data_IF_149486034925
#
_entry.id   IF_149486034925
#
_cell.length_a   1.000
_cell.length_b   1.000
_cell.length_c   1.000
_cell.angle_alpha   90.00
_cell.angle_beta   90.00
_cell.angle_gamma   90.00
#
_symmetry.space_group_name_H-M   'P 1'
#
loop_
_entity.id
_entity.type
_entity.pdbx_description
1 polymer ?
#
# COMPACT_ATOMS: atom_id res chain seq x y z
N UNK A 1 -17.94 -2.74 6.43
CA UNK A 1 -18.57 -3.61 6.17
C UNK A 1 -20.37 -3.03 6.42
N UNK A 2 -20.56 -3.83 7.34
CA UNK A 2 -21.99 -3.56 8.07
C UNK A 2 -22.49 -2.09 8.21
N UNK A 3 -21.50 -1.55 8.94
CA UNK A 3 -21.79 0.56 8.59
C UNK A 3 -21.92 1.35 7.09
N UNK A 4 -21.69 0.71 6.29
CA UNK A 4 -21.67 0.98 5.12
C UNK A 4 -23.05 0.12 3.95
N UNK A 5 -23.35 -0.69 4.27
CA UNK A 5 -24.13 -1.88 3.49
C UNK A 5 -25.60 -2.52 4.73
N UNK A 6 -25.39 -2.33 5.81
CA UNK A 6 -26.49 -2.73 6.49
C UNK A 6 -25.97 -4.33 7.04
N UNK A 7 -26.73 -5.23 7.80
CA UNK A 7 -27.01 -6.36 7.91
C UNK A 7 -26.30 -7.54 6.49
N UNK A 8 -28.19 -7.41 5.87
CA UNK A 8 -28.32 -8.44 5.05
C UNK A 8 -27.44 -8.34 3.58
N UNK A 9 -27.02 -6.73 3.20
CA UNK A 9 -26.05 -6.86 2.21
C UNK A 9 -23.95 -6.86 2.12
N UNK A 10 -23.99 -6.90 3.46
CA UNK A 10 -23.39 -7.08 3.92
C UNK A 10 -22.80 -8.83 3.99
N UNK A 11 -23.85 -9.49 4.53
CA UNK A 11 -23.95 -10.89 4.43
C UNK A 11 -24.00 -11.43 3.24
N UNK A 12 -24.75 -10.70 2.22
CA UNK A 12 -24.86 -10.92 0.70
C UNK A 12 -23.30 -11.23 -0.07
N UNK A 13 -22.82 -10.23 0.24
CA UNK A 13 -20.68 -9.81 -0.33
C UNK A 13 -20.27 -11.11 0.65
N UNK A 14 -20.41 -10.85 1.74
CA UNK A 14 -19.36 -12.42 2.17
C UNK A 14 -19.91 -13.70 1.62
N UNK A 15 -20.86 -13.93 1.49
CA UNK A 15 -20.79 -15.37 0.42
C UNK A 15 -20.59 -15.50 -1.02
N UNK A 16 -20.34 -14.17 -1.41
CA UNK A 16 -20.01 -13.85 -3.10
C UNK A 16 -18.30 -13.94 -2.85
N UNK A 17 -17.60 -13.56 -1.41
CA UNK A 17 -16.35 -13.54 -1.40
C UNK A 17 -15.64 -15.09 -1.52
N UNK A 18 -14.44 -14.92 -2.54
CA UNK A 18 -13.92 -16.05 -3.03
C UNK A 18 -12.35 -16.21 -2.28
N UNK A 19 -11.51 -15.63 -2.24
CA UNK A 19 -10.10 -15.47 -1.82
C UNK A 19 -9.69 -14.16 -1.05
N UNK A 20 -9.16 -14.52 -0.13
CA UNK A 20 -8.35 -13.24 0.71
C UNK A 20 -6.74 -13.79 -0.14
N UNK A 21 -6.13 -12.43 0.05
CA UNK A 21 -4.68 -12.70 0.17
C UNK A 21 -4.10 -11.52 0.90
N UNK A 22 -3.32 -11.79 1.59
CA UNK A 22 -2.62 -11.73 2.65
C UNK A 22 -0.88 -10.92 2.37
N UNK A 23 -0.95 -10.05 3.12
CA UNK A 23 0.85 -9.45 2.55
C UNK A 23 1.43 -9.67 3.67
N UNK A 24 1.32 -9.61 4.61
CA UNK A 24 1.87 -9.57 5.71
C UNK A 24 1.67 -9.45 7.13
N UNK A 25 2.57 -10.14 8.09
CA UNK A 25 2.16 -10.26 9.15
C UNK A 25 1.86 -8.96 10.58
N UNK A 26 1.56 -7.70 9.82
CA UNK A 26 1.41 -6.96 10.84
C UNK A 26 -0.18 -6.45 10.79
N UNK A 27 -0.60 -6.18 12.32
CA UNK A 27 -2.14 -6.32 12.62
C UNK A 27 -3.35 -5.96 12.25
N UNK A 28 -2.38 -4.82 11.47
CA UNK A 28 -3.60 -3.97 10.79
C UNK A 28 -3.46 -4.68 9.20
N UNK A 29 -3.23 -5.54 8.69
CA UNK A 29 -3.12 -6.25 7.23
C UNK A 29 -4.13 -7.56 7.56
N UNK A 30 -4.27 -8.24 8.25
CA UNK A 30 -4.69 -9.41 8.83
C UNK A 30 -5.65 -9.84 9.72
N UNK A 31 -5.74 -8.84 10.86
CA UNK A 31 -6.80 -9.08 12.36
C UNK A 31 -7.94 -9.30 11.87
N UNK A 32 -8.69 -8.71 10.69
CA UNK A 32 -10.10 -8.93 10.06
C UNK A 32 -10.33 -10.24 9.52
N UNK A 33 -9.50 -10.69 9.15
CA UNK A 33 -9.80 -12.17 8.26
C UNK A 33 -10.28 -12.86 8.79
N UNK A 34 -10.22 -13.57 9.89
CA UNK A 34 -10.63 -14.38 10.52
C UNK A 34 -12.44 -13.80 11.15
N UNK A 35 -12.70 -12.74 11.71
CA UNK A 35 -14.05 -11.92 11.57
C UNK A 35 -15.13 -12.11 10.02
N UNK A 36 -13.81 -12.22 9.22
CA UNK A 36 -14.63 -12.34 7.80
C UNK A 36 -15.29 -13.74 7.69
N UNK A 37 -13.88 -14.63 7.76
CA UNK A 37 -14.61 -16.17 8.00
C UNK A 37 -15.30 -16.87 8.74
N UNK A 38 -15.44 -16.56 9.59
CA UNK A 38 -16.78 -17.04 10.72
C UNK A 38 -17.59 -16.44 10.41
N UNK A 39 -17.86 -15.10 10.13
CA UNK A 39 -19.31 -14.40 9.14
C UNK A 39 -19.39 -14.88 8.26
N UNK A 40 -19.23 -15.38 7.43
CA UNK A 40 -18.98 -15.82 6.34
C UNK A 40 -19.60 -17.39 6.27
N UNK A 41 -18.72 -17.87 7.48
CA UNK A 41 -19.24 -19.50 7.66
C UNK A 41 -20.50 -19.34 7.91
N UNK A 42 -20.89 -18.43 9.33
CA UNK A 42 -22.36 -19.28 9.77
C UNK A 42 -23.55 -18.11 8.78
N UNK A 43 -23.34 -17.86 7.80
CA UNK A 43 -24.24 -16.99 6.77
C UNK A 43 -24.64 -18.51 6.16
N UNK A 44 -23.52 -18.48 5.19
CA UNK A 44 -23.86 -20.00 4.06
C UNK A 44 -24.20 -21.20 5.41
N UNK A 45 -24.09 -21.18 6.59
CA UNK A 45 -24.90 -22.31 7.69
C UNK A 45 -26.33 -22.31 7.54
N UNK A 46 -26.77 -20.99 8.08
CA UNK A 46 -28.08 -20.69 8.08
C UNK A 46 -29.20 -20.60 6.89
N UNK A 47 -28.46 -20.20 5.91
CA UNK A 47 -28.99 -20.21 4.55
C UNK A 47 -28.59 -21.65 3.43
N UNK A 48 -28.89 -22.50 3.61
CA UNK A 48 -28.19 -24.07 2.81
C UNK A 48 -28.95 -23.30 1.32
N UNK A 49 -28.93 -22.66 0.19
CA UNK A 49 -29.87 -22.77 -0.81
C UNK A 49 -29.41 -23.89 -1.38
N UNK A 50 -30.74 -24.09 -2.42
CA UNK A 50 -30.76 -25.47 -3.06
C UNK A 50 -29.25 -25.83 -4.41
N UNK A 51 -28.80 -24.50 -4.67
CA UNK A 51 -27.50 -24.26 -5.29
C UNK A 51 -26.15 -24.67 -4.68
N UNK A 52 -26.08 -25.60 -3.75
CA UNK A 52 -25.28 -25.60 -2.49
C UNK A 52 -24.31 -26.99 -3.48
N UNK A 53 -24.52 -27.30 -4.24
CA UNK A 53 -23.19 -28.19 -4.75
C UNK A 53 -21.95 -28.22 -4.96
N UNK A 54 -21.73 -27.03 -5.22
CA UNK A 54 -20.04 -26.17 -5.45
C UNK A 54 -19.80 -25.21 -4.43
N UNK A 55 -19.76 -24.70 -3.50
CA UNK A 55 -19.91 -23.99 -2.65
C UNK A 55 -18.87 -24.11 -1.52
N UNK A 56 -17.52 -23.67 -1.50
CA UNK A 56 -16.61 -24.24 -0.49
C UNK A 56 -17.11 -23.14 0.78
N UNK A 57 -17.70 -24.08 2.05
CA UNK A 57 -18.18 -23.76 3.48
C UNK A 57 -16.24 -22.84 3.60
N UNK A 58 -15.20 -23.21 3.28
CA UNK A 58 -14.01 -22.74 3.84
C UNK A 58 -13.83 -21.93 3.17
N UNK A 59 -13.04 -20.29 3.75
CA UNK A 59 -12.89 -19.29 2.48
C UNK A 59 -11.13 -19.38 2.54
N UNK A 60 -11.02 -19.67 1.35
CA UNK A 60 -9.50 -19.58 0.54
C UNK A 60 -8.72 -18.59 1.03
N UNK A 61 -7.57 -18.72 1.54
CA UNK A 61 -6.59 -17.50 2.19
C UNK A 61 -4.79 -17.94 1.57
N UNK A 62 -4.91 -17.35 0.44
CA UNK A 62 -2.83 -16.90 0.53
C UNK A 62 -2.43 -15.98 1.43
N UNK A 63 -1.66 -16.85 2.23
CA UNK A 63 -0.65 -16.28 3.58
C UNK A 63 0.64 -16.62 3.83
N UNK A 64 1.66 -15.73 4.37
CA UNK A 64 2.66 -15.61 4.91
C UNK A 64 2.53 -17.33 5.41
N UNK A 65 3.95 -17.65 5.59
CA UNK A 65 3.63 -19.25 6.50
C UNK A 65 3.28 -18.78 8.30
N UNK A 66 3.42 -17.36 8.85
CA UNK A 66 3.49 -16.86 10.31
C UNK A 66 1.88 -16.94 10.67
N UNK A 67 1.25 -16.91 9.10
CA UNK A 67 -0.52 -16.75 9.14
C UNK A 67 -1.09 -18.01 9.59
N UNK A 68 -0.20 -19.28 9.31
CA UNK A 68 -0.89 -20.34 9.86
C UNK A 68 -0.78 -20.69 11.10
N UNK A 69 0.28 -20.23 12.13
CA UNK A 69 0.37 -20.36 13.37
C UNK A 69 -0.76 -19.49 13.60
N UNK A 70 -0.46 -18.28 13.24
CA UNK A 70 -1.75 -17.49 13.85
C UNK A 70 -3.36 -17.94 14.34
N UNK A 71 -3.78 -18.54 13.12
CA UNK A 71 -4.70 -19.40 12.68
C UNK A 71 -5.10 -20.26 13.63
N UNK A 72 -4.03 -21.33 13.92
CA UNK A 72 -3.97 -22.32 14.55
C UNK A 72 -4.36 -21.53 16.38
N UNK A 73 -3.63 -20.79 16.79
CA UNK A 73 -3.52 -20.36 18.29
C UNK A 73 -4.99 -19.67 18.31
N UNK A 74 -5.65 -18.99 17.36
CA UNK A 74 -6.46 -18.87 17.40
C UNK A 74 -7.75 -19.20 17.52
N UNK A 75 -8.25 -20.22 17.09
CA UNK A 75 -8.91 -21.65 16.57
C UNK A 75 -8.78 -22.46 18.13
N UNK A 76 -7.59 -22.43 18.32
CA UNK A 76 -7.77 -22.98 19.77
C UNK A 76 -8.35 -22.40 21.09
N UNK A 77 -7.89 -20.99 20.85
CA UNK A 77 -8.44 -19.88 21.78
C UNK A 77 -9.61 -20.12 22.04
N UNK A 78 -10.47 -20.01 20.68
CA UNK A 78 -11.90 -19.73 20.73
C UNK A 78 -12.62 -20.54 20.28
N UNK A 79 -12.36 -21.77 20.34
CA UNK A 79 -13.28 -23.24 20.16
C UNK A 79 -14.37 -23.49 18.88
N UNK A 80 -13.56 -22.75 17.61
CA UNK A 80 -14.40 -22.92 16.54
C UNK A 80 -13.57 -24.03 15.64
N UNK A 81 -14.29 -24.46 14.80
CA UNK A 81 -14.05 -25.15 13.90
C UNK A 81 -13.08 -24.71 12.66
N UNK A 82 -12.93 -25.69 11.76
CA UNK A 82 -12.09 -24.66 10.35
C UNK A 82 -12.47 -23.95 9.62
N UNK A 83 -12.53 -22.81 9.32
CA UNK A 83 -13.08 -21.69 8.38
C UNK A 83 -12.65 -21.13 7.57
N UNK A 84 -11.38 -21.81 7.48
CA UNK A 84 -10.69 -20.89 5.96
C UNK A 84 -10.12 -22.49 5.27
N UNK A 85 -9.58 -22.30 4.30
CA UNK A 85 -8.94 -23.16 3.28
C UNK A 85 -7.82 -22.10 3.63
N UNK A 86 -6.53 -22.75 3.99
CA UNK A 86 -5.38 -22.10 4.34
C UNK A 86 -3.88 -22.30 3.02
N UNK A 87 -3.78 -21.55 1.71
CA UNK A 87 -2.67 -21.59 0.82
C UNK A 87 -1.53 -20.84 1.98
N UNK A 88 -0.30 -21.65 2.18
CA UNK A 88 0.96 -21.07 2.46
C UNK A 88 1.47 -20.68 1.66
N UNK A 89 2.52 -19.33 0.90
CA UNK A 89 2.98 -18.77 0.13
C UNK A 89 4.00 -20.35 -0.47
N UNK A 90 4.57 -20.60 0.14
CA UNK A 90 6.28 -21.33 0.47
C UNK A 90 5.15 -22.77 -0.35
N UNK A 91 4.25 -23.12 0.44
CA UNK A 91 3.93 -24.90 -0.21
C UNK A 91 3.08 -24.61 -1.71
N UNK A 92 3.07 -23.22 -2.17
CA UNK A 92 2.09 -22.43 -3.57
C UNK A 92 3.19 -22.18 -4.89
N UNK A 93 3.84 -21.29 -4.18
CA UNK A 93 4.96 -21.00 -4.86
C UNK A 93 6.37 -21.09 -4.15
N UNK A 94 7.43 -21.58 -5.28
CA UNK A 94 9.19 -21.41 -4.41
C UNK A 94 9.36 -19.88 -3.75
N UNK A 95 9.67 -20.24 -2.79
CA UNK A 95 10.11 -19.06 -1.72
C UNK A 95 11.16 -19.57 -1.26
N UNK A 96 12.17 -18.58 -1.29
CA UNK A 96 12.48 -17.41 -1.61
C UNK A 96 12.40 -17.76 -3.16
N UNK A 97 11.79 -16.07 -3.76
CA UNK A 97 12.09 -16.56 -5.32
C UNK A 97 13.05 -16.25 -5.40
N UNK A 98 13.80 -16.89 -6.54
CA UNK A 98 15.25 -17.22 -7.15
C UNK A 98 15.63 -15.64 -7.79
N UNK A 99 16.69 -15.31 -7.39
CA UNK A 99 16.77 -13.62 -7.78
C UNK A 99 17.05 -13.06 -9.24
N UNK A 100 17.10 -14.41 -9.88
CA UNK A 100 17.52 -14.09 -11.57
C UNK A 100 15.93 -13.99 -12.50
N UNK A 101 15.08 -13.96 -12.10
CA UNK A 101 13.88 -14.53 -12.90
C UNK A 101 13.29 -13.26 -13.09
N UNK A 102 13.31 -12.45 -14.45
CA UNK A 102 12.78 -12.01 -15.27
C UNK A 102 11.21 -12.09 -15.83
N UNK A 103 10.36 -11.54 -15.52
CA UNK A 103 9.84 -10.83 -14.36
C UNK A 103 10.04 -11.51 -13.32
N UNK A 104 10.05 -10.98 -12.04
CA UNK A 104 10.89 -11.47 -11.27
C UNK A 104 9.48 -11.84 -10.08
N UNK A 105 8.73 -12.64 -10.45
CA UNK A 105 7.86 -13.48 -10.32
C UNK A 105 7.82 -14.84 -9.53
N UNK A 106 7.18 -15.60 -8.55
CA UNK A 106 7.49 -16.50 -7.74
C UNK A 106 6.84 -17.81 -8.75
N UNK A 107 7.48 -18.68 -9.01
CA UNK A 107 7.00 -19.77 -9.65
C UNK A 107 6.61 -20.63 -8.90
N UNK A 108 5.40 -21.92 -9.65
CA UNK A 108 4.79 -22.24 -8.61
C UNK A 108 5.37 -23.26 -8.39
N UNK A 109 5.04 -24.30 -6.83
CA UNK A 109 6.13 -24.96 -6.38
C UNK A 109 4.93 -26.49 -6.71
N UNK A 110 5.39 -27.14 -7.96
CA UNK A 110 4.52 -27.90 -8.39
C UNK A 110 5.15 -29.54 -7.56
N UNK A 111 6.24 -29.78 -6.45
CA UNK A 111 6.19 -30.84 -5.89
C UNK A 111 5.67 -30.89 -4.66
N UNK A 112 4.10 -29.67 -4.16
CA UNK A 112 3.55 -29.36 -2.85
C UNK A 112 1.99 -29.82 -3.11
N UNK A 113 1.70 -31.17 -2.42
CA UNK A 113 0.31 -31.48 -2.68
C UNK A 113 -0.76 -30.18 -2.80
N UNK A 114 -0.63 -29.33 -2.24
CA UNK A 114 -1.46 -27.86 -2.00
C UNK A 114 -1.41 -26.75 -3.44
N UNK A 115 -0.40 -27.74 -4.06
CA UNK A 115 -0.54 -26.88 -5.56
C UNK A 115 -1.60 -26.82 -6.42
N UNK A 116 -1.71 -27.92 -6.46
CA UNK A 116 -3.03 -28.84 -7.68
C UNK A 116 -3.92 -27.90 -7.12
N UNK A 117 -4.64 -28.22 -5.69
CA UNK A 117 -5.70 -27.41 -4.97
C UNK A 117 -5.52 -25.59 -5.17
N UNK A 118 -4.47 -25.29 -5.68
CA UNK A 118 -4.44 -24.12 -5.59
C UNK A 118 -4.72 -23.62 -7.52
N UNK A 119 -3.97 -23.93 -7.91
CA UNK A 119 -4.16 -23.89 -9.74
C UNK A 119 -5.63 -24.48 -10.11
N UNK A 120 -6.69 -25.13 -9.84
CA UNK A 120 -7.56 -25.71 -9.81
C UNK A 120 -8.59 -24.47 -8.67
N UNK A 121 -8.34 -23.91 -8.04
CA UNK A 121 -9.07 -22.80 -7.44
C UNK A 121 -8.69 -21.43 -8.48
N UNK A 122 -7.65 -20.95 -8.35
CA UNK A 122 -7.44 -19.84 -9.28
C UNK A 122 -8.15 -20.15 -11.12
N UNK A 123 -8.34 -21.54 -11.90
CA UNK A 123 -8.56 -21.35 -12.86
C UNK A 123 -10.23 -21.66 -12.58
N UNK A 124 -10.63 -22.05 -11.67
CA UNK A 124 -12.53 -21.48 -11.53
C UNK A 124 -12.21 -20.24 -11.32
N UNK A 125 -11.84 -19.70 -10.67
CA UNK A 125 -11.98 -17.84 -10.75
C UNK A 125 -11.68 -17.35 -12.14
N UNK A 126 -11.23 -18.01 -12.76
CA UNK A 126 -10.32 -17.32 -13.92
C UNK A 126 -9.53 -16.19 -13.82
N UNK A 127 -8.68 -16.58 -12.77
CA UNK A 127 -7.72 -15.46 -12.26
C UNK A 127 -6.28 -16.16 -12.31
N UNK A 128 -5.15 -15.21 -12.35
CA UNK A 128 -3.57 -15.53 -12.38
C UNK A 128 -3.43 -14.56 -11.06
N UNK A 129 -2.70 -15.47 -10.36
CA UNK A 129 -1.93 -14.67 -8.89
C UNK A 129 -0.83 -14.70 -8.73
N UNK A 130 -0.05 -13.93 -8.54
CA UNK A 130 1.84 -13.83 -8.56
C UNK A 130 2.08 -12.98 -7.17
N UNK A 131 2.88 -13.93 -6.10
CA UNK A 131 3.23 -13.17 -5.34
C UNK A 131 4.86 -12.54 -5.76
N UNK A 132 4.81 -11.00 -5.25
CA UNK A 132 6.30 -10.79 -5.22
C UNK A 132 6.46 -10.22 -4.31
N UNK A 133 8.21 -10.72 -4.14
CA UNK A 133 8.61 -10.26 -2.67
C UNK A 133 8.92 -8.92 -2.33
N UNK A 134 8.39 -7.84 -1.61
CA UNK A 134 9.39 -6.59 -1.25
C UNK A 134 9.85 -6.43 0.05
N UNK A 135 10.36 -5.55 0.37
CA UNK A 135 11.32 -5.19 1.37
C UNK A 135 10.26 -4.35 2.30
N UNK A 136 9.86 -4.92 3.47
CA UNK A 136 9.55 -4.58 4.80
C UNK A 136 9.54 -5.29 5.74
N UNK A 137 9.04 -6.77 6.05
CA UNK A 137 9.30 -7.46 7.04
C UNK A 137 10.34 -8.55 5.96
N UNK A 138 10.45 -9.99 7.12
CA UNK A 138 11.04 -10.56 6.78
C UNK A 138 9.99 -11.82 5.64
N UNK A 139 8.82 -10.95 5.57
CA UNK A 139 8.22 -12.15 4.54
C UNK A 139 7.05 -11.01 4.31
N UNK A 140 7.39 -10.41 3.74
CA UNK A 140 6.50 -9.39 2.70
C UNK A 140 6.24 -9.30 1.00
N UNK A 141 4.84 -9.18 0.70
CA UNK A 141 4.37 -9.65 -0.47
C UNK A 141 3.24 -8.37 -0.76
N UNK A 142 3.94 -7.98 -2.21
CA UNK A 142 3.02 -7.45 -2.79
C UNK A 142 1.99 -9.41 -4.00
N UNK A 143 1.03 -8.67 -4.79
CA UNK A 143 0.59 -9.15 -5.33
C UNK A 143 0.46 -8.73 -7.03
N UNK A 144 0.72 -9.67 -7.69
CA UNK A 144 0.21 -9.21 -9.25
C UNK A 144 -1.42 -9.75 -9.21
N UNK A 145 -2.74 -9.60 -9.25
CA UNK A 145 -3.60 -10.22 -9.67
C UNK A 145 -3.95 -10.03 -11.74
N UNK A 146 -4.26 -10.62 -12.31
CA UNK A 146 -4.66 -10.91 -14.08
C UNK A 146 -5.71 -11.44 -13.95
N UNK A 147 -6.75 -11.17 -14.66
CA UNK A 147 -7.64 -11.79 -14.76
C UNK A 147 -8.65 -11.97 -16.35
N UNK A 148 -9.28 -13.00 -16.81
CA UNK A 148 -9.83 -12.48 -18.05
C UNK A 148 -10.98 -11.70 -17.97
N UNK A 149 -11.37 -11.02 -19.10
CA UNK A 149 -13.19 -10.18 -18.49
C UNK A 149 -13.68 -11.14 -19.92
N UNK A 150 -15.06 -11.01 -19.77
CA UNK A 150 -15.93 -12.06 -20.29
C UNK A 150 -16.16 -11.32 -21.81
N UNK A 151 -16.50 -12.69 -22.29
CA UNK A 151 -16.50 -12.56 -24.01
C UNK A 151 -17.18 -11.47 -25.22
N UNK A 152 -17.58 -10.25 -23.99
CA UNK A 152 -17.66 -8.93 -25.04
C UNK A 152 -16.58 -8.35 -24.77
N UNK A 153 -15.61 -8.17 -24.26
CA UNK A 153 -13.99 -7.27 -24.19
C UNK A 153 -13.17 -8.01 -24.29
N UNK A 154 -12.54 -7.65 -25.14
CA UNK A 154 -11.08 -8.74 -25.79
C UNK A 154 -10.00 -8.27 -24.99
N UNK A 155 -9.94 -7.52 -23.81
CA UNK A 155 -9.17 -7.28 -22.96
C UNK A 155 -8.74 -7.96 -21.63
N UNK A 156 -8.07 -8.49 -21.49
CA UNK A 156 -7.33 -9.19 -20.04
C UNK A 156 -7.28 -7.93 -19.05
N UNK A 157 -7.46 -8.09 -17.95
CA UNK A 157 -6.90 -6.55 -16.91
C UNK A 157 -6.05 -7.32 -15.50
N UNK A 158 -5.24 -6.33 -15.28
CA UNK A 158 -4.10 -6.69 -14.38
C UNK A 158 -4.05 -5.41 -13.19
N UNK A 159 -4.41 -6.12 -11.97
CA UNK A 159 -3.92 -5.22 -10.90
C UNK A 159 -3.07 -5.51 -9.91
N UNK A 160 -2.32 -4.95 -9.86
CA UNK A 160 -1.00 -4.46 -8.36
C UNK A 160 -1.49 -4.25 -7.35
N UNK A 161 -0.87 -5.16 -6.20
CA UNK A 161 -1.38 -4.12 -4.42
C UNK A 161 -0.10 -4.45 -4.17
N UNK A 162 0.45 -3.27 -3.81
CA UNK A 162 2.39 -3.35 -3.47
C UNK A 162 2.26 -3.96 -1.57
N UNK A 163 1.37 -4.08 -0.87
CA UNK A 163 1.34 -4.68 0.49
C UNK A 163 2.23 -3.31 0.87
N UNK A 164 2.71 -3.32 1.74
CA UNK A 164 3.72 -2.48 2.35
C UNK A 164 4.98 -2.53 2.00
N UNK A 165 5.91 -1.70 1.68
CA UNK A 165 6.78 -1.47 1.14
C UNK A 165 7.75 -0.09 0.85
N UNK A 166 9.24 0.00 1.16
CA UNK A 166 10.36 0.81 0.05
C UNK A 166 9.80 0.76 -1.24
N UNK A 167 10.12 1.66 -1.77
CA UNK A 167 10.29 1.57 -3.65
C UNK A 167 10.93 0.33 -4.13
N UNK A 168 10.58 -0.70 -5.11
CA UNK A 168 11.20 -1.65 -5.03
C UNK A 168 11.41 -2.39 -6.33
N UNK A 169 12.24 -2.40 -7.30
CA UNK A 169 12.69 -2.52 -8.28
C UNK A 169 11.92 -3.78 -9.02
N UNK A 170 11.91 -4.55 -8.33
CA UNK A 170 11.07 -6.42 -8.48
C UNK A 170 9.82 -5.99 -9.04
N UNK A 171 8.78 -5.18 -8.15
CA UNK A 171 7.74 -5.22 -7.97
C UNK A 171 7.37 -4.13 -9.04
N UNK A 172 8.38 -2.75 -9.73
CA UNK A 172 7.76 -2.57 -11.11
C UNK A 172 8.04 -3.39 -11.77
N UNK A 173 9.02 -4.33 -12.38
CA UNK A 173 9.42 -5.16 -13.43
C UNK A 173 8.26 -5.96 -13.26
N UNK A 174 7.70 -7.08 -12.32
CA UNK A 174 6.67 -7.68 -12.62
C UNK A 174 5.66 -7.27 -12.96
N UNK A 175 5.43 -6.00 -12.21
CA UNK A 175 3.78 -5.24 -12.74
C UNK A 175 3.95 -4.76 -13.79
N UNK A 176 4.55 -4.50 -14.62
CA UNK A 176 4.99 -3.52 -15.61
C UNK A 176 3.73 -3.92 -16.49
N UNK A 177 2.80 -2.63 -16.76
CA UNK A 177 1.97 -2.00 -18.19
C UNK A 177 0.90 -2.52 -16.96
N UNK A 178 0.61 -2.52 -15.79
CA UNK A 178 -0.64 -2.67 -15.30
C UNK A 178 -1.86 -1.93 -15.10
N UNK A 179 -2.89 -2.23 -15.65
CA UNK A 179 -3.95 -1.77 -15.77
C UNK A 179 -3.97 -0.58 -14.36
N UNK A 180 -4.16 -1.53 -13.54
CA UNK A 180 -4.40 -0.69 -11.95
C UNK A 180 -3.44 -1.15 -11.02
N UNK A 181 -2.34 -0.08 -10.32
CA UNK A 181 -1.25 0.00 -9.53
C UNK A 181 -2.08 0.66 -8.16
N UNK A 182 -2.73 -0.73 -6.81
CA UNK A 182 -2.70 0.22 -5.50
C UNK A 182 -1.15 0.09 -5.02
N UNK A 183 -0.81 1.45 -4.61
CA UNK A 183 -0.01 1.35 -3.51
C UNK A 183 0.55 1.86 -2.37
N UNK A 184 1.05 1.37 -1.30
CA UNK A 184 0.80 2.53 -0.30
C UNK A 184 1.10 3.62 -0.33
N UNK A 185 1.06 4.68 0.20
CA UNK A 185 1.65 6.19 0.56
C UNK A 185 1.30 6.49 1.80
N UNK A 186 2.52 5.69 3.17
CA UNK A 186 2.27 5.62 3.99
C UNK A 186 2.87 7.16 5.04
N UNK A 187 4.15 7.97 4.09
CA UNK A 187 4.60 8.76 4.76
C UNK A 187 4.52 9.83 3.51
N UNK A 188 4.41 10.63 4.12
CA UNK A 188 4.74 12.48 3.58
C UNK A 188 6.32 12.94 3.00
N UNK A 189 5.94 13.61 1.92
CA UNK A 189 7.68 13.54 1.03
C UNK A 189 8.34 14.35 1.96
N UNK A 190 7.97 15.30 3.08
CA UNK A 190 8.92 15.73 4.49
C UNK A 190 9.51 14.26 5.02
N UNK A 191 9.12 13.37 4.89
CA UNK A 191 9.41 12.36 5.78
C UNK A 191 9.75 11.53 5.34
N UNK A 192 11.07 11.18 4.15
CA UNK A 192 11.54 10.38 3.32
C UNK A 192 12.48 9.68 4.54
N UNK A 193 13.14 10.24 5.34
CA UNK A 193 13.92 9.64 6.47
C UNK A 193 13.18 8.38 7.43
N UNK A 194 12.09 8.64 7.54
CA UNK A 194 11.23 7.42 8.65
C UNK A 194 10.77 7.07 7.39
N UNK A 195 10.49 6.94 6.40
CA UNK A 195 9.80 6.22 5.42
C UNK A 195 11.11 5.19 5.26
N UNK A 196 12.16 5.67 4.59
CA UNK A 196 13.28 4.76 4.82
C UNK A 196 13.49 4.16 5.98
N UNK A 197 13.65 4.65 7.25
CA UNK A 197 13.82 3.76 8.37
C UNK A 197 12.81 2.53 9.15
N UNK A 198 11.18 3.18 8.67
CA UNK A 198 10.02 2.10 9.35
C UNK A 198 9.93 1.33 7.61
N UNK A 199 10.78 0.87 6.74
CA UNK A 199 10.19 0.32 5.23
C UNK A 199 9.17 0.78 4.43
N UNK A 200 8.63 1.78 4.33
CA UNK A 200 7.67 2.51 3.84
C UNK A 200 7.43 3.33 2.60
N UNK A 201 6.93 3.43 1.56
CA UNK A 201 6.93 4.78 0.90
C UNK A 201 6.44 5.66 1.46
N UNK A 202 7.08 6.81 0.92
CA UNK A 202 6.41 8.37 1.25
C UNK A 202 5.14 8.22 -0.47
N UNK A 203 4.88 9.25 -0.34
CA UNK A 203 3.81 9.93 -1.45
C UNK A 203 4.30 10.06 -2.88
N UNK A 204 5.40 10.70 -2.88
CA UNK A 204 6.13 10.82 -4.30
C UNK A 204 6.62 9.60 -4.50
N UNK A 205 7.33 9.07 -3.82
CA UNK A 205 7.91 7.32 -4.12
C UNK A 205 7.11 6.71 -4.63
N UNK A 206 5.93 6.60 -3.93
CA UNK A 206 4.99 5.63 -4.73
C UNK A 206 3.95 6.14 -5.80
N UNK A 207 3.70 7.05 -5.63
CA UNK A 207 3.93 7.86 -7.66
C UNK A 207 5.02 7.60 -8.48
N UNK A 208 5.97 7.67 -7.99
CA UNK A 208 7.09 7.44 -9.28
C UNK A 208 7.38 5.86 -9.62
N UNK A 209 6.90 4.80 -8.46
CA UNK A 209 6.74 3.62 -8.81
C UNK A 209 5.83 3.11 -9.75
N UNK A 210 4.80 4.26 -9.41
CA UNK A 210 3.59 3.99 -10.78
C UNK A 210 4.11 4.27 -12.28
N UNK A 211 4.72 5.43 -12.15
CA UNK A 211 5.43 6.17 -13.35
C UNK A 211 6.23 5.16 -14.02
N UNK A 212 7.51 4.49 -13.22
CA UNK A 212 8.31 3.34 -14.04
C UNK A 212 7.65 1.89 -14.17
N UNK A 213 6.78 1.72 -13.65
CA UNK A 213 6.10 0.30 -13.95
C UNK A 213 5.44 0.64 -15.07
N UNK A 214 5.08 1.92 -15.31
CA UNK A 214 4.25 2.20 -16.75
C UNK A 214 2.67 1.98 -16.71
N UNK A 215 2.13 1.88 -14.97
CA UNK A 215 1.15 1.66 -14.78
C UNK A 215 -0.41 2.69 -15.04
N UNK A 216 -1.00 2.10 -16.01
CA UNK A 216 -2.45 2.74 -16.50
C UNK A 216 -2.51 3.56 -15.52
N UNK A 217 -3.29 3.23 -14.25
CA UNK A 217 -3.58 4.11 -13.17
C UNK A 217 -3.46 4.01 -11.68
N UNK A 218 -2.87 4.97 -10.74
CA UNK A 218 -2.03 4.69 -9.80
C UNK A 218 -3.23 5.03 -8.40
N UNK A 219 -3.71 4.02 -8.09
CA UNK A 219 -4.22 4.75 -6.65
C UNK A 219 -3.56 4.20 -5.02
N UNK A 220 -3.48 5.40 -4.68
CA UNK A 220 -2.68 5.68 -3.64
C UNK A 220 -3.53 5.34 -2.20
N UNK A 221 -2.49 4.57 -1.50
CA UNK A 221 -3.35 4.26 -0.28
C UNK A 221 -2.48 3.75 0.95
N UNK A 222 -2.85 3.14 1.91
CA UNK A 222 -2.42 3.10 3.71
C UNK A 222 -1.69 4.39 4.32
N UNK A 223 -2.48 5.38 3.97
CA UNK A 223 -2.21 6.34 4.64
C UNK A 223 -1.91 6.32 6.54
N UNK A 224 -0.67 6.89 6.86
CA UNK A 224 -0.76 7.17 8.01
C UNK A 224 -1.90 8.19 8.87
N UNK A 225 -2.25 7.55 9.71
CA UNK A 225 -3.85 7.96 10.35
C UNK A 225 -3.31 9.91 11.17
N UNK A 226 -1.51 9.20 11.74
CA UNK A 226 -0.97 10.36 12.61
C UNK A 226 -0.81 11.88 11.74
N UNK A 227 -0.65 11.81 9.97
CA UNK A 227 -0.94 12.98 9.30
C UNK A 227 -1.59 13.60 8.74
N UNK A 228 -2.82 13.13 8.95
CA UNK A 228 -4.47 13.02 8.53
C UNK A 228 -5.02 12.64 7.42
N UNK A 229 -6.26 13.02 7.22
CA UNK A 229 -7.47 12.36 6.44
C UNK A 229 -7.04 12.40 5.19
N UNK A 230 -6.75 13.21 4.46
CA UNK A 230 -6.22 13.83 3.30
C UNK A 230 -4.55 13.71 3.08
N UNK A 231 -3.86 13.04 2.39
CA UNK A 231 -2.53 13.04 1.93
C UNK A 231 -2.10 14.16 1.38
N UNK A 232 -1.36 14.58 1.68
CA UNK A 232 -0.52 16.30 0.72
C UNK A 232 -0.31 16.02 -0.94
N UNK A 233 -1.52 15.15 -1.46
CA UNK A 233 -1.47 15.17 -2.82
C UNK A 233 -1.87 16.96 -3.35
N UNK A 234 -0.97 17.79 -4.00
CA UNK A 234 -1.92 19.42 -4.37
C UNK A 234 -1.71 19.43 -5.38
N UNK A 235 -0.77 18.62 -6.06
CA UNK A 235 -0.71 18.59 -7.70
C UNK A 235 -1.59 17.47 -8.73
N UNK A 236 -2.27 17.94 -9.09
CA UNK A 236 -3.29 17.39 -10.93
C UNK A 236 -2.20 16.40 -11.07
N UNK A 237 -2.65 15.13 -11.42
CA UNK A 237 -1.91 13.97 -11.72
C UNK A 237 -2.97 13.11 -12.95
N UNK A 238 -3.14 12.93 -14.34
CA UNK A 238 -3.87 12.71 -14.96
C UNK A 238 -3.95 10.91 -14.50
N UNK A 239 -3.49 10.47 -13.81
CA UNK A 239 -3.73 8.84 -13.75
C UNK A 239 -3.70 8.94 -12.25
N UNK A 240 -3.25 9.67 -11.71
CA UNK A 240 -3.13 9.24 -9.78
C UNK A 240 -4.39 9.73 -8.97
N UNK A 241 -4.62 9.03 -7.90
CA UNK A 241 -5.52 9.49 -7.07
C UNK A 241 -5.41 8.71 -5.92
N UNK A 242 -6.43 9.50 -4.88
CA UNK A 242 -6.22 8.80 -3.45
C UNK A 242 -6.89 8.49 -2.53
N UNK A 243 -6.98 7.01 -2.16
CA UNK A 243 -8.15 6.06 -1.87
C UNK A 243 -8.81 6.93 -0.06
N UNK A 244 -9.94 6.62 0.34
CA UNK A 244 -10.68 7.05 1.53
C UNK A 244 -10.88 5.67 1.63
N UNK A 245 -11.77 5.43 3.49
CA UNK A 245 -12.53 4.98 3.92
C UNK A 245 -13.74 4.18 2.88
N UNK A 246 -14.28 3.23 2.54
CA UNK A 246 -15.93 3.54 2.40
C UNK A 246 -16.07 4.03 0.95
N UNK A 247 -15.13 4.09 -0.10
CA UNK A 247 -14.73 4.82 -1.62
C UNK A 247 -15.29 3.35 -2.17
N UNK A 248 -16.10 3.54 -3.26
CA UNK A 248 -16.20 2.82 -4.10
C UNK A 248 -16.28 3.52 -5.83
N UNK A 249 -15.39 2.46 -6.58
CA UNK A 249 -15.55 3.22 -7.97
C UNK A 249 -15.09 2.23 -9.15
N UNK A 250 -15.90 2.34 -9.85
CA UNK A 250 -16.30 1.65 -11.05
C UNK A 250 -14.61 1.72 -12.27
N UNK A 251 -14.43 0.84 -12.69
CA UNK A 251 -12.78 1.01 -13.08
C UNK A 251 -12.89 1.52 -14.29
N UNK A 252 -14.21 2.03 -14.88
CA UNK A 252 -14.24 2.96 -16.00
C UNK A 252 -14.38 4.59 -15.45
N UNK A 253 -14.33 4.58 -14.03
CA UNK A 253 -14.14 6.33 -13.80
C UNK A 253 -13.58 6.43 -12.96
N UNK A 254 -12.25 5.36 -13.20
CA UNK A 254 -10.91 5.92 -12.74
C UNK A 254 -10.04 7.24 -13.24
N UNK A 255 -10.30 7.56 -14.42
CA UNK A 255 -10.32 8.84 -15.17
C UNK A 255 -10.41 9.85 -14.21
N UNK A 256 -11.72 10.10 -13.56
CA UNK A 256 -12.33 11.12 -12.71
C UNK A 256 -11.98 11.31 -11.88
N UNK A 257 -10.88 10.32 -10.98
CA UNK A 257 -10.37 10.42 -9.18
C UNK A 257 -9.81 11.80 -9.64
N UNK A 258 -8.71 12.04 -10.37
CA UNK A 258 -8.29 13.44 -9.75
C UNK A 258 -8.77 14.26 -10.12
N UNK A 259 -9.98 14.72 -10.91
CA UNK A 259 -10.44 15.52 -10.91
C UNK A 259 -11.55 16.15 -9.35
N UNK A 260 -11.71 14.98 -8.60
CA UNK A 260 -12.55 15.27 -7.35
C UNK A 260 -11.26 16.22 -6.46
N UNK A 261 -10.25 16.09 -6.25
CA UNK A 261 -8.47 16.61 -5.49
C UNK A 261 -9.14 18.22 -4.83
N UNK A 262 -9.55 19.15 -6.11
CA UNK A 262 -9.55 19.96 -5.26
C UNK A 262 -11.30 20.30 -4.02
N UNK A 263 -12.20 19.32 -4.44
CA UNK A 263 -13.54 19.20 -3.44
C UNK A 263 -12.18 18.61 -2.00
N UNK A 264 -12.08 17.66 -2.44
CA UNK A 264 -11.22 16.37 -1.44
C UNK A 264 -10.41 17.81 -0.17
N UNK A 265 -9.85 18.43 -0.64
CA UNK A 265 -8.94 19.79 -0.27
C UNK A 265 -10.37 20.57 0.55
N UNK A 266 -11.09 21.19 -0.26
CA UNK A 266 -11.90 21.81 0.46
C UNK A 266 -13.25 21.26 1.30
N UNK A 267 -13.01 19.72 1.46
CA UNK A 267 -14.17 19.26 2.53
C UNK A 267 -12.99 18.83 3.99
N UNK A 268 -11.87 18.61 3.16
CA UNK A 268 -11.17 18.15 4.18
C UNK A 268 -9.32 19.56 4.61
N UNK A 269 -10.14 21.01 4.62
CA UNK A 269 -9.43 21.89 4.77
C UNK A 269 -8.67 22.12 6.13
N UNK A 270 -9.78 22.05 7.11
CA UNK A 270 -8.93 21.90 8.55
C UNK A 270 -7.86 20.64 8.95
N UNK A 271 -7.74 19.76 8.18
CA UNK A 271 -6.80 18.47 8.43
C UNK A 271 -5.65 18.55 7.44
N UNK A 272 -5.93 19.39 6.22
CA UNK A 272 -4.70 20.19 5.54
C UNK A 272 -3.85 21.18 6.26
N UNK A 273 -4.68 22.21 6.74
CA UNK A 273 -4.03 22.87 7.44
C UNK A 273 -3.08 22.67 8.42
N UNK A 274 -3.58 21.32 9.44
CA UNK A 274 -2.87 21.03 10.51
C UNK A 274 -1.56 19.90 9.96
N UNK A 275 -1.99 19.50 8.94
CA UNK A 275 -1.10 18.72 7.89
C UNK A 275 0.44 19.30 7.69
N UNK A 276 -0.01 20.30 6.75
CA UNK A 276 0.95 21.21 6.23
C UNK A 276 1.79 21.74 7.28
N UNK A 277 1.58 22.42 8.82
CA UNK A 277 2.15 22.83 9.71
C UNK A 277 3.08 21.92 10.47
N UNK A 278 2.41 20.46 10.50
CA UNK A 278 3.23 19.35 11.33
C UNK A 278 4.54 19.19 10.05
N UNK A 279 4.61 18.89 8.70
CA UNK A 279 5.37 18.55 7.76
C UNK A 279 6.39 19.94 7.89
N UNK A 280 5.81 21.23 8.30
CA UNK A 280 6.88 22.15 8.05
C UNK A 280 8.09 22.61 9.22
N UNK A 281 6.90 22.32 10.28
CA UNK A 281 7.76 21.74 12.00
C UNK A 281 8.47 21.05 11.79
N UNK A 282 8.46 19.74 11.19
CA UNK A 282 9.40 18.94 11.24
C UNK A 282 10.74 18.90 10.22
N UNK A 283 10.13 19.35 9.00
CA UNK A 283 11.40 20.15 8.44
C UNK A 283 12.15 21.33 8.94
N UNK A 284 11.96 21.83 10.09
CA UNK A 284 12.54 22.94 10.89
C UNK A 284 13.45 22.77 11.60
N UNK A 285 12.63 21.30 12.25
CA UNK A 285 14.05 20.50 13.02
C UNK A 285 14.57 20.18 12.89
N UNK A 286 14.69 19.53 11.30
CA UNK A 286 15.74 18.62 10.79
C UNK A 286 16.49 19.54 10.84
N UNK A 287 16.33 20.62 9.86
CA UNK A 287 16.93 21.87 9.81
C UNK A 287 18.14 22.44 10.88
N UNK A 288 17.47 22.41 11.93
CA UNK A 288 18.11 22.87 13.28
C UNK A 288 19.43 21.67 13.76
N UNK A 289 18.87 20.39 13.03
CA UNK A 289 19.64 19.20 13.83
C UNK A 289 20.75 19.07 13.23
N UNK A 290 20.56 19.52 11.47
CA UNK A 290 21.57 19.22 10.71
C UNK A 290 22.36 20.48 11.22
N UNK A 291 22.04 22.36 11.07
CA UNK A 291 22.97 23.09 11.68
C UNK A 291 24.14 23.06 12.83
N UNK A 292 23.20 22.12 13.80
CA UNK A 292 24.09 21.55 15.26
C UNK A 292 24.96 20.62 14.73
N UNK A 293 24.69 19.52 14.00
CA UNK A 293 26.32 19.10 13.73
C UNK A 293 27.16 19.46 12.85
N UNK A 294 26.61 20.26 11.87
CA UNK A 294 28.01 21.57 11.03
C UNK A 294 29.23 21.87 11.63
N UNK A 295 30.07 21.23 11.77
CA UNK A 295 31.07 22.10 12.41
C UNK A 295 31.52 23.72 11.65
N UNK A 296 31.42 24.45 12.64
CA UNK A 296 31.46 26.03 12.27
C UNK A 296 33.54 25.97 11.77
N UNK A 297 33.22 25.44 10.65
CA UNK A 297 34.51 25.99 9.20
C UNK A 297 34.21 27.86 9.46
N UNK A 298 34.61 28.85 10.39
CA UNK A 298 35.09 29.84 10.35
C UNK A 298 35.63 30.08 12.08
N UNK A 299 36.82 30.15 11.72
CA UNK A 299 38.35 30.74 12.80
C UNK A 299 39.62 30.70 12.31
N UNK A 300 39.94 30.55 11.16
CA UNK A 300 41.18 31.08 11.04
C UNK A 300 41.65 32.44 11.33
N UNK A 301 42.22 32.35 12.24
CA UNK A 301 42.49 33.32 13.23
C UNK A 301 43.90 33.86 12.52
N UNK A 302 43.90 35.34 11.45
CA UNK A 302 45.02 35.79 11.12
C UNK A 302 44.92 37.02 12.14
N UNK A 303 46.53 36.86 12.86
CA UNK A 303 47.31 37.79 13.27
C UNK A 303 47.65 39.18 13.02
N UNK A 304 47.97 39.88 13.29
CA UNK A 304 47.93 41.65 13.08
C UNK A 304 49.35 42.13 13.12
N UNK A 305 49.16 42.25 11.74
CA UNK A 305 50.34 43.92 11.44
C UNK A 305 50.33 44.51 10.93
N UNK A 306 50.60 45.66 12.18
CA UNK A 306 50.67 46.96 12.37
C UNK A 306 50.62 47.60 11.10
N UNK A 307 50.08 49.36 12.31
CA UNK A 307 50.06 50.54 11.96
C UNK A 307 50.38 51.11 10.31
N UNK A 308 49.19 51.48 9.91
CA UNK A 308 49.55 53.21 9.54
C UNK A 308 47.90 54.15 8.52
N UNK A 309 48.06 54.97 9.87
CA UNK A 309 47.39 56.35 9.24
C UNK A 309 45.91 56.82 8.64
N UNK A 310 44.83 56.94 8.70
CA UNK A 310 44.23 58.23 8.54
C UNK A 310 43.59 58.40 7.06
N UNK A 311 42.35 58.46 6.99
CA UNK A 311 41.05 59.29 6.84
C UNK A 311 39.74 58.88 6.18
N UNK A 312 38.95 59.39 6.87
CA UNK A 312 37.68 59.35 7.03
C UNK A 312 37.27 60.43 5.55
N UNK A 313 35.72 59.72 4.61
CA UNK A 313 34.74 61.03 4.51
C UNK A 313 33.48 60.47 5.11
N UNK A 314 32.94 60.70 5.72
CA UNK A 314 31.38 61.38 6.04
C UNK A 314 30.23 60.49 5.21
N UNK A 315 29.62 59.98 5.48
CA UNK A 315 28.18 59.79 5.54
C UNK A 315 27.12 60.62 4.97
N UNK A 316 26.55 60.76 4.15
CA UNK A 316 25.16 61.51 3.82
C UNK A 316 24.43 60.90 3.55
N UNK A 317 23.13 60.65 4.41
CA UNK A 317 21.73 60.42 4.84
C UNK A 317 21.54 61.35 3.93
N UNK A 318 20.02 61.39 3.24
CA UNK A 318 19.36 62.48 2.85
C UNK A 318 17.99 61.52 2.62
N UNK A 319 17.05 62.03 3.47
CA UNK A 319 15.29 60.66 3.69
C UNK A 319 14.75 62.33 3.01
N UNK A 320 13.81 61.95 1.95
CA UNK A 320 12.47 62.89 2.22
C UNK A 320 12.31 63.80 1.57
N UNK A 321 11.73 64.11 0.55
CA UNK A 321 10.22 64.86 0.18
C UNK A 321 9.57 63.99 -0.56
#
# INVERSE_FOLDING_TARGET
MYALYGPTETENILCKLKLVLVTHMHADHHGGVLSVALTRLRVLTRSPSDDTTNQTTLLPVLAPPAFARWMTSFAELFHHGSTINLFVIPNVYHSPCPSDLHPPICPHNEDSPKHVEWIQLLTSLKLNVSPVRVPHTGSSWAYIVRGRRIPAVDKDWSIVYSGDTTPCGDLIEAGRDCDLLIHEATMVDEHEDLAVRAKHSTLGSAIEVGRQMQADFTLLNHFSQRYGRLPMLDKFIPNVAVTFDLMRIHLSDLRRLPYYLPYYKYAFAKHWDAQQVKAEAYSWRKYREQTLTEPSESSESNEPVNGKTINNPKISQSSTA
#
